data_IF_397584959243
#
_entry.id   IF_397584959243
#
_cell.length_a   1.000
_cell.length_b   1.000
_cell.length_c   1.000
_cell.angle_alpha   90.00
_cell.angle_beta   90.00
_cell.angle_gamma   90.00
#
_symmetry.space_group_name_H-M   'P 1'
#
loop_
_entity.id
_entity.type
_entity.pdbx_description
1 polymer ?
#
# COMPACT_ATOMS: atom_id res chain seq x y z
N UNK A 1 -5.34 10.71 16.06
CA UNK A 1 -4.74 9.18 15.45
C UNK A 1 -6.12 8.71 14.75
N UNK A 2 -4.95 8.18 13.84
CA UNK A 2 -6.18 7.07 12.49
C UNK A 2 -6.86 5.92 13.13
N UNK A 3 -7.87 5.96 12.92
CA UNK A 3 -8.84 5.04 13.36
C UNK A 3 -8.92 3.38 12.25
N UNK A 4 -8.43 2.91 13.55
CA UNK A 4 -7.29 1.42 13.04
C UNK A 4 -9.29 0.39 12.32
N UNK A 5 -9.96 0.40 13.19
CA UNK A 5 -11.77 0.44 12.81
C UNK A 5 -12.52 1.01 12.34
N UNK A 6 -13.77 0.91 11.57
CA UNK A 6 -14.56 1.99 11.00
C UNK A 6 -15.78 1.21 11.46
N UNK A 7 -17.09 1.66 11.59
CA UNK A 7 -18.50 1.20 11.48
C UNK A 7 -18.53 1.16 10.42
N UNK A 8 -19.36 0.51 10.32
CA UNK A 8 -20.66 0.32 9.25
C UNK A 8 -21.61 1.86 8.74
N UNK A 9 -21.95 2.03 9.16
CA UNK A 9 -22.19 4.06 9.55
C UNK A 9 -21.19 5.01 8.59
N UNK A 10 -20.16 4.44 9.38
CA UNK A 10 -18.98 5.50 9.02
C UNK A 10 -18.31 4.75 7.41
N UNK A 11 -18.39 3.91 6.72
CA UNK A 11 -18.05 3.09 6.11
C UNK A 11 -18.96 3.74 4.90
N UNK A 12 -20.06 3.33 5.39
CA UNK A 12 -21.16 4.06 4.21
C UNK A 12 -21.13 5.58 4.03
N UNK A 13 -21.07 6.73 4.79
CA UNK A 13 -20.96 8.24 4.57
C UNK A 13 -19.46 8.10 3.86
N UNK A 14 -18.51 7.82 4.29
CA UNK A 14 -17.53 7.47 3.51
C UNK A 14 -17.27 7.50 1.41
N UNK A 15 -18.52 6.47 1.65
CA UNK A 15 -18.74 5.75 -0.24
C UNK A 15 -19.93 6.70 -0.14
N UNK A 16 -20.19 7.53 0.31
CA UNK A 16 -21.17 8.89 -0.31
C UNK A 16 -22.50 8.03 -0.77
N UNK A 17 -22.78 7.13 0.37
CA UNK A 17 -24.21 5.74 0.52
C UNK A 17 -25.44 6.60 1.54
N UNK A 18 -26.48 6.67 1.05
CA UNK A 18 -27.66 7.61 1.80
C UNK A 18 -27.94 6.49 3.19
N UNK A 19 -27.63 4.86 2.83
CA UNK A 19 -28.03 4.33 3.88
C UNK A 19 -26.44 3.18 4.12
N UNK A 20 -26.73 1.73 5.13
CA UNK A 20 -25.67 1.06 5.95
C UNK A 20 -26.14 0.00 4.82
N UNK A 21 -27.06 0.21 4.07
CA UNK A 21 -27.59 -1.09 2.99
C UNK A 21 -26.76 -1.51 2.04
N UNK A 22 -25.92 -0.80 1.45
CA UNK A 22 -25.06 -1.31 0.70
C UNK A 22 -23.84 -1.95 1.28
N UNK A 23 -23.44 -1.31 2.18
CA UNK A 23 -22.36 -1.99 2.70
C UNK A 23 -22.67 -3.56 3.46
N UNK A 24 -24.02 -3.91 3.95
CA UNK A 24 -24.19 -5.16 4.44
C UNK A 24 -24.19 -6.10 2.84
N UNK A 25 -24.97 -5.08 1.94
CA UNK A 25 -24.92 -6.24 1.01
C UNK A 25 -23.53 -6.37 0.17
N UNK A 26 -22.76 -5.97 0.09
CA UNK A 26 -20.71 -6.56 0.07
C UNK A 26 -20.50 -6.94 1.36
N UNK A 27 -20.89 -6.94 2.71
CA UNK A 27 -20.49 -7.82 3.45
C UNK A 27 -21.19 -9.32 3.22
N UNK A 28 -22.32 -9.12 2.54
CA UNK A 28 -22.56 -10.82 2.26
C UNK A 28 -22.29 -11.47 0.52
N UNK A 29 -22.11 -10.30 0.52
CA UNK A 29 -21.18 -10.59 -1.32
C UNK A 29 -19.91 -11.13 -1.23
N UNK A 30 -18.94 -10.75 -0.11
CA UNK A 30 -18.00 -11.20 0.87
C UNK A 30 -16.59 -10.43 -0.07
N UNK A 31 -16.74 -9.23 -0.20
CA UNK A 31 -17.04 -7.67 -1.10
C UNK A 31 -15.59 -6.94 -0.06
N UNK A 32 -16.24 -7.29 1.07
CA UNK A 32 -16.08 -6.54 2.92
C UNK A 32 -15.95 -7.71 3.69
N UNK A 33 -14.76 -7.97 4.84
CA UNK A 33 -15.18 -8.47 5.59
C UNK A 33 -15.24 -7.76 6.87
N UNK A 34 -16.21 -7.99 8.00
CA UNK A 34 -16.16 -7.89 8.97
C UNK A 34 -15.40 -8.60 10.24
N UNK A 35 -15.16 -7.76 11.39
CA UNK A 35 -14.31 -8.75 12.55
C UNK A 35 -15.53 -9.34 13.22
N UNK A 36 -14.98 -10.78 12.98
CA UNK A 36 -15.70 -11.85 13.89
C UNK A 36 -16.16 -11.44 15.29
N UNK A 37 -14.38 -11.09 15.79
CA UNK A 37 -14.66 -10.88 17.41
C UNK A 37 -15.12 -9.85 18.07
N UNK A 38 -15.66 -9.29 17.21
CA UNK A 38 -16.46 -7.87 17.55
C UNK A 38 -18.03 -7.77 17.60
N UNK A 39 -18.72 -7.62 18.65
CA UNK A 39 -20.13 -8.09 18.67
C UNK A 39 -20.98 -6.64 17.66
N UNK A 40 -20.54 -5.49 17.48
CA UNK A 40 -20.46 -4.42 16.39
C UNK A 40 -20.25 -4.66 15.44
N UNK A 41 -21.14 -4.63 14.31
CA UNK A 41 -19.77 -4.51 12.83
C UNK A 41 -18.96 -3.32 12.88
N UNK A 42 -17.88 -3.77 12.56
CA UNK A 42 -16.61 -3.40 12.37
C UNK A 42 -15.99 -3.80 10.96
N UNK A 43 -14.94 -2.94 10.28
CA UNK A 43 -14.37 -3.52 9.49
C UNK A 43 -12.65 -2.41 9.47
N UNK A 44 -11.98 -3.34 8.84
CA UNK A 44 -10.34 -2.76 8.97
C UNK A 44 -10.13 -2.01 8.02
N UNK A 45 -9.98 -0.60 8.51
CA UNK A 45 -9.34 0.49 7.47
C UNK A 45 -8.35 0.13 6.70
N UNK A 46 -7.48 -0.67 6.71
CA UNK A 46 -6.42 -0.81 5.71
C UNK A 46 -7.31 -1.85 4.62
N UNK A 47 -7.87 -2.79 4.91
CA UNK A 47 -9.14 -3.57 3.99
C UNK A 47 -10.12 -2.19 2.94
N UNK A 48 -10.12 -1.11 3.67
CA UNK A 48 -11.04 -0.29 3.06
C UNK A 48 -10.10 0.86 2.07
N UNK A 49 -9.03 1.08 2.29
CA UNK A 49 -8.08 1.54 2.06
C UNK A 49 -7.38 0.91 0.64
N UNK A 50 -7.28 -0.88 0.68
CA UNK A 50 -6.80 -1.49 -0.11
C UNK A 50 -8.13 -1.50 -1.53
N UNK A 51 -9.25 -1.45 -0.96
CA UNK A 51 -10.49 -1.03 -2.15
C UNK A 51 -10.48 0.01 -2.67
N UNK A 52 -10.38 0.89 -2.19
CA UNK A 52 -10.69 2.58 -2.69
C UNK A 52 -9.34 2.93 -3.76
N UNK A 53 -8.07 2.11 -3.15
CA UNK A 53 -6.89 2.03 -4.23
C UNK A 53 -7.30 0.84 -5.31
N UNK A 54 -7.92 -0.12 -5.60
CA UNK A 54 -8.22 -0.97 -6.58
C UNK A 54 -8.52 -0.36 -7.58
N UNK A 55 -9.13 0.96 -7.60
CA UNK A 55 -9.59 2.11 -8.75
C UNK A 55 -8.57 2.98 -8.99
N UNK A 56 -7.53 3.49 -8.29
CA UNK A 56 -6.65 3.96 -8.45
C UNK A 56 -5.93 3.27 -9.68
N UNK A 57 -5.59 2.56 -10.36
CA UNK A 57 -4.98 1.94 -11.38
C UNK A 57 -3.68 2.50 -11.08
N UNK A 58 -2.85 2.03 -10.22
CA UNK A 58 -1.53 2.23 -10.61
C UNK A 58 -1.12 0.71 -11.52
N UNK A 59 -0.84 1.77 -12.35
CA UNK A 59 -0.40 1.10 -13.94
C UNK A 59 0.86 0.02 -12.99
N UNK A 60 0.71 -1.20 -13.44
CA UNK A 60 1.64 -2.06 -13.08
C UNK A 60 3.02 -2.03 -14.15
N UNK A 61 3.12 -0.86 -15.16
CA UNK A 61 4.50 -0.11 -15.63
C UNK A 61 4.89 0.69 -14.27
N UNK A 62 4.10 1.66 -14.12
CA UNK A 62 4.38 2.48 -12.86
C UNK A 62 4.97 1.76 -12.01
N UNK A 63 4.74 0.90 -11.04
CA UNK A 63 5.12 -0.18 -9.94
C UNK A 63 6.46 -0.82 -10.14
N UNK A 64 6.61 -1.04 -11.71
CA UNK A 64 7.82 -1.24 -12.20
C UNK A 64 8.80 -0.65 -12.12
N UNK A 65 8.42 0.52 -12.99
CA UNK A 65 9.12 1.57 -13.01
C UNK A 65 9.88 2.19 -11.70
N UNK A 66 8.89 2.35 -10.48
CA UNK A 66 9.66 2.79 -9.16
C UNK A 66 10.31 1.34 -8.71
N UNK A 67 9.97 0.35 -9.14
CA UNK A 67 11.14 -0.62 -8.23
C UNK A 67 12.62 -0.74 -9.14
N UNK A 68 12.36 -0.48 -10.49
CA UNK A 68 13.36 -0.45 -11.56
C UNK A 68 14.75 0.81 -11.29
N UNK A 69 13.79 1.98 -10.80
CA UNK A 69 14.64 3.32 -10.14
C UNK A 69 15.29 3.30 -8.91
N UNK A 70 14.56 2.57 -8.11
CA UNK A 70 15.01 1.71 -6.48
C UNK A 70 16.51 1.27 -6.72
N UNK A 71 16.17 -0.22 -8.26
CA UNK A 71 17.57 -0.77 -8.33
C UNK A 71 18.32 -0.02 -8.68
N UNK A 72 18.33 0.46 -9.71
CA UNK A 72 18.98 1.57 -10.58
C UNK A 72 20.06 2.41 -9.31
N UNK A 73 19.32 3.22 -8.57
CA UNK A 73 19.66 3.68 -7.27
C UNK A 73 21.06 2.85 -6.54
N UNK A 74 20.22 1.76 -6.18
CA UNK A 74 21.27 0.45 -5.30
C UNK A 74 22.75 0.48 -6.18
N UNK A 75 22.54 0.43 -7.66
CA UNK A 75 23.74 -0.05 -8.43
C UNK A 75 24.79 0.78 -8.23
N UNK A 76 24.05 1.97 -8.49
CA UNK A 76 25.03 3.37 -8.91
C UNK A 76 25.64 3.85 -7.48
N UNK A 77 24.99 3.52 -6.48
CA UNK A 77 25.42 3.56 -5.04
C UNK A 77 26.87 2.67 -4.94
N UNK A 78 26.55 1.14 -5.37
CA UNK A 78 27.63 0.04 -5.39
C UNK A 78 28.54 0.29 -6.76
N UNK A 79 28.53 0.75 -7.50
CA UNK A 79 29.42 1.12 -8.48
C UNK A 79 30.47 2.15 -7.87
N UNK A 80 29.49 3.39 -7.45
CA UNK A 80 30.62 4.23 -6.81
C UNK A 80 31.08 4.02 -5.51
N UNK A 81 30.94 3.13 -4.91
CA UNK A 81 31.71 2.40 -4.04
C UNK A 81 32.87 1.71 -3.87
N UNK A 82 32.84 0.76 -5.61
CA UNK A 82 33.50 -0.04 -5.76
C UNK A 82 35.14 0.90 -6.66
N UNK A 83 34.28 1.74 -7.02
CA UNK A 83 34.99 2.67 -8.44
C UNK A 83 36.05 3.35 -6.44
N UNK A 84 36.08 4.21 -5.65
CA UNK A 84 36.02 4.79 -4.56
C UNK A 84 37.11 3.27 -4.02
N UNK A 85 37.07 2.42 -4.10
CA UNK A 85 38.00 1.69 -3.34
C UNK A 85 38.93 0.97 -4.21
N UNK A 86 38.65 0.86 -5.56
CA UNK A 86 39.62 0.75 -6.77
C UNK A 86 40.69 1.57 -6.77
N UNK A 87 40.26 2.97 -7.39
CA UNK A 87 40.96 3.92 -6.89
C UNK A 87 41.73 4.28 -5.55
N UNK A 88 41.74 3.84 -4.18
CA UNK A 88 42.76 3.69 -3.10
C UNK A 88 43.87 2.59 -3.38
N UNK A 89 43.39 1.32 -4.02
CA UNK A 89 44.18 -0.28 -4.46
C UNK A 89 45.06 0.86 -5.09
N UNK A 90 44.71 1.60 -6.34
CA UNK A 90 45.56 1.98 -7.45
C UNK A 90 46.77 2.99 -6.66
N UNK A 91 46.68 4.00 -6.02
CA UNK A 91 47.23 4.85 -5.14
C UNK A 91 48.59 3.93 -4.07
N UNK A 92 47.60 3.15 -3.80
CA UNK A 92 48.25 2.30 -2.83
C UNK A 92 49.61 1.42 -3.55
N UNK A 93 49.23 0.94 -5.17
CA UNK A 93 50.30 0.19 -5.90
C UNK A 93 51.20 1.09 -6.57
N UNK A 94 50.83 2.27 -6.53
CA UNK A 94 51.79 3.48 -7.62
C UNK A 94 52.73 3.65 -6.68
#
# INVERSE_FOLDING_TARGET
>A
MEKVLISRKTLAERWDYDSTRAIIDMEQEGIITRIPEVSSPRYSMEEILRIENLGKKVNPAEVRCRELELLIKEKDRRIAMLEAKLNKVQLALA
#
